data_IF_391295669445
#
_entry.id   IF_391295669445
#
_cell.length_a   1.000
_cell.length_b   1.000
_cell.length_c   1.000
_cell.angle_alpha   90.00
_cell.angle_beta   90.00
_cell.angle_gamma   90.00
#
_symmetry.space_group_name_H-M   'P 1'
#
loop_
_entity.id
_entity.type
_entity.pdbx_description
1 polymer ?
#
# COMPACT_ATOMS: atom_id res chain seq x y z
N UNK A 1 -12.77 -13.11 19.34
CA UNK A 1 -12.58 -12.04 20.00
C UNK A 1 -12.46 -10.76 19.29
N UNK A 2 -12.76 -9.91 20.14
CA UNK A 2 -12.84 -8.18 19.40
C UNK A 2 -11.53 -7.98 19.45
N UNK A 3 -10.62 -7.09 18.45
CA UNK A 3 -9.51 -6.41 19.33
C UNK A 3 -9.49 -5.84 20.12
N UNK A 4 -7.96 -5.64 20.97
CA UNK A 4 -8.41 -4.23 21.58
C UNK A 4 -8.32 -3.47 21.84
N UNK A 5 -9.38 -2.70 22.27
CA UNK A 5 -9.40 -1.37 22.51
C UNK A 5 -7.70 -0.51 22.77
N UNK A 6 -6.86 -0.73 23.34
CA UNK A 6 -5.75 0.07 23.29
C UNK A 6 -5.05 -0.17 22.10
N UNK A 7 -5.83 -0.75 20.81
CA UNK A 7 -4.97 -0.17 19.56
C UNK A 7 -5.66 0.63 18.84
N UNK A 8 -7.00 1.74 19.64
CA UNK A 8 -7.03 2.43 19.00
C UNK A 8 -6.25 3.83 18.93
N UNK A 9 -5.27 4.40 20.37
CA UNK A 9 -4.12 5.68 20.13
C UNK A 9 -3.12 4.75 18.71
N UNK A 10 -2.96 3.84 18.30
CA UNK A 10 -1.84 3.10 17.55
C UNK A 10 -2.59 3.21 16.33
N UNK A 11 -3.99 3.11 15.68
CA UNK A 11 -4.35 3.09 14.31
C UNK A 11 -4.43 4.73 14.29
N UNK A 12 -5.23 5.63 15.49
CA UNK A 12 -5.34 6.77 15.01
C UNK A 12 -3.78 7.49 15.06
N UNK A 13 -2.72 7.22 15.04
CA UNK A 13 -1.42 7.97 14.90
C UNK A 13 -0.63 7.17 13.45
N UNK A 14 -0.83 5.88 13.36
CA UNK A 14 -0.40 5.68 11.55
C UNK A 14 -0.83 6.10 10.47
N UNK A 15 0.03 6.52 9.94
CA UNK A 15 0.05 7.15 8.68
C UNK A 15 -1.04 6.54 7.66
N UNK A 16 -0.27 5.47 7.40
CA UNK A 16 -0.45 4.10 5.98
C UNK A 16 -1.21 2.90 6.60
N UNK A 17 -1.81 2.28 5.78
CA UNK A 17 -2.52 1.04 5.98
C UNK A 17 -2.16 0.49 4.70
N UNK A 18 -0.93 -0.86 4.66
CA UNK A 18 -1.22 -1.95 3.60
C UNK A 18 -2.10 -2.71 3.54
N UNK A 19 -2.51 -3.37 2.26
CA UNK A 19 -3.83 -4.02 2.58
C UNK A 19 -3.22 -4.76 1.03
N UNK A 20 -2.44 -5.99 1.84
CA UNK A 20 -2.09 -7.35 1.16
C UNK A 20 -3.08 -7.86 0.72
N UNK A 21 -3.35 -7.85 -0.78
CA UNK A 21 -4.37 -9.13 -1.25
C UNK A 21 -5.50 -8.10 -1.93
N UNK A 22 -5.13 -6.74 -1.71
CA UNK A 22 -6.33 -6.05 -2.21
C UNK A 22 -5.80 -5.92 -3.97
N UNK A 23 -6.82 -6.11 -4.57
CA UNK A 23 -7.01 -5.97 -6.59
C UNK A 23 -8.09 -6.03 -7.03
N UNK A 24 -8.43 -5.87 -8.24
CA UNK A 24 -9.38 -5.65 -9.09
C UNK A 24 -10.83 -6.03 -9.48
N UNK A 25 -10.96 -7.59 -8.52
CA UNK A 25 -12.10 -7.98 -8.27
C UNK A 25 -12.53 -7.21 -6.75
N UNK A 26 -13.43 -6.63 -7.53
CA UNK A 26 -15.05 -5.98 -6.95
C UNK A 26 -15.24 -6.92 -5.37
N UNK A 27 -15.83 -8.07 -5.93
CA UNK A 27 -16.72 -8.96 -5.18
C UNK A 27 -15.77 -9.65 -3.65
N UNK A 28 -14.53 -8.84 -4.17
CA UNK A 28 -13.70 -9.48 -2.61
C UNK A 28 -13.45 -8.35 -1.65
N UNK A 29 -13.88 -8.72 -0.30
CA UNK A 29 -13.43 -7.85 0.63
C UNK A 29 -12.20 -6.65 1.04
N UNK A 30 -11.30 -7.78 0.28
CA UNK A 30 -9.84 -6.90 0.33
C UNK A 30 -10.11 -5.77 -1.15
N UNK A 31 -10.89 -5.91 -1.78
CA UNK A 31 -11.13 -4.48 -3.11
C UNK A 31 -11.52 -3.39 -2.02
N UNK A 32 -12.76 -4.13 -1.51
CA UNK A 32 -13.82 -2.89 -0.62
C UNK A 32 -13.27 -2.11 0.15
N UNK A 33 -12.06 -2.95 1.38
CA UNK A 33 -11.72 -1.96 2.35
C UNK A 33 -11.00 -0.97 1.69
N UNK A 34 -10.23 -0.75 0.89
CA UNK A 34 -9.24 0.14 0.20
C UNK A 34 -10.47 1.49 0.52
N UNK A 35 -11.61 1.83 -0.58
CA UNK A 35 -12.07 2.90 -0.23
C UNK A 35 -12.81 2.63 1.34
N UNK A 36 -13.10 2.04 1.95
CA UNK A 36 -13.71 2.07 3.34
C UNK A 36 -13.13 2.57 4.15
N UNK A 37 -11.38 2.14 4.45
CA UNK A 37 -10.43 2.95 4.98
C UNK A 37 -9.89 4.31 4.79
N UNK A 38 -10.04 4.76 2.99
CA UNK A 38 -9.36 5.87 2.78
C UNK A 38 -10.76 6.97 3.28
N UNK A 39 -11.41 6.66 3.31
CA UNK A 39 -12.94 7.34 3.81
C UNK A 39 -12.60 7.61 5.05
N UNK A 40 -11.75 6.42 5.96
CA UNK A 40 -11.76 7.10 7.07
C UNK A 40 -10.31 8.05 7.35
N UNK A 41 -9.28 8.64 5.92
CA UNK A 41 -8.09 9.41 6.17
C UNK A 41 -7.08 8.67 6.56
N UNK A 42 -7.29 7.59 6.25
CA UNK A 42 -6.20 6.60 5.97
C UNK A 42 -5.47 6.44 4.35
N UNK A 43 -4.17 6.82 4.17
CA UNK A 43 -3.76 6.69 3.50
C UNK A 43 -3.36 5.24 2.67
N UNK A 44 -4.09 4.70 2.19
CA UNK A 44 -4.04 3.13 1.75
C UNK A 44 -3.09 2.51 0.71
N UNK A 45 -2.52 1.88 0.93
CA UNK A 45 -1.44 1.02 0.35
C UNK A 45 -2.10 -0.25 -0.42
N UNK A 46 -2.92 -0.20 -1.86
CA UNK A 46 -3.56 -1.56 -1.51
C UNK A 46 -2.36 -2.39 -2.72
N UNK A 47 -2.04 -3.97 -2.38
CA UNK A 47 -0.61 -4.29 -2.64
C UNK A 47 -1.48 -5.69 -3.08
N UNK A 48 -1.32 -6.17 -4.54
CA UNK A 48 -1.25 -7.65 -5.21
C UNK A 48 -0.34 -7.78 -6.28
N UNK A 49 -0.29 -8.64 -6.25
CA UNK A 49 1.02 -9.27 -7.51
C UNK A 49 0.88 -9.26 -8.78
N UNK A 50 -0.36 -9.41 -9.06
CA UNK A 50 -0.44 -9.59 -10.30
C UNK A 50 -1.87 -7.94 -11.04
N UNK A 51 -2.53 -7.55 -10.28
CA UNK A 51 -3.24 -5.88 -10.60
C UNK A 51 -2.16 -5.11 -10.20
N UNK A 52 -0.73 -5.18 -10.18
CA UNK A 52 -0.28 -3.36 -9.74
C UNK A 52 -0.12 -2.50 -11.05
N UNK A 53 -0.26 -1.70 -10.94
CA UNK A 53 -0.08 -0.24 -11.94
C UNK A 53 -1.90 -0.01 -12.29
N UNK A 54 -2.86 -0.67 -12.21
CA UNK A 54 -4.44 -0.56 -11.92
C UNK A 54 -4.55 0.10 -10.77
N UNK A 55 -5.52 0.64 -10.34
CA UNK A 55 -5.90 1.52 -9.40
C UNK A 55 -7.50 1.05 -8.37
N UNK A 56 -7.90 0.88 -7.42
CA UNK A 56 -9.34 1.18 -6.85
C UNK A 56 -9.54 2.28 -5.99
N UNK A 57 -10.82 2.58 -6.83
CA UNK A 57 -10.70 4.55 -6.57
C UNK A 57 -10.36 5.36 -6.76
N UNK A 58 -9.30 5.45 -7.46
CA UNK A 58 -8.10 6.16 -8.09
C UNK A 58 -6.91 5.49 -6.62
N UNK A 59 -6.89 5.05 -6.01
CA UNK A 59 -5.62 4.31 -5.11
C UNK A 59 -5.26 3.56 -6.18
N UNK A 60 -3.69 3.24 -6.14
CA UNK A 60 -2.69 2.99 -6.98
C UNK A 60 -2.68 2.00 -6.38
N UNK A 61 -2.61 0.26 -6.92
CA UNK A 61 -2.31 -1.15 -6.98
C UNK A 61 -0.65 -1.17 -6.92
N UNK A 62 0.26 -1.71 -5.82
CA UNK A 62 1.32 -1.82 -5.80
C UNK A 62 1.48 -3.19 -6.14
N UNK A 63 2.20 -4.00 -6.69
CA UNK A 63 2.31 -5.00 -7.31
C UNK A 63 3.24 -5.86 -5.75
N UNK A 64 4.23 -4.96 -5.53
CA UNK A 64 5.09 -5.51 -4.02
C UNK A 64 5.14 -4.26 -2.97
N UNK A 65 5.61 -4.66 -1.57
CA UNK A 65 6.34 -3.45 -1.11
C UNK A 65 7.58 -3.27 -1.54
N UNK A 66 8.03 -2.25 -1.60
CA UNK A 66 9.96 -2.19 -1.82
C UNK A 66 10.56 -1.97 -0.49
N UNK A 67 11.83 -2.53 -0.28
CA UNK A 67 12.84 -2.42 0.55
C UNK A 67 12.63 -1.17 0.86
N UNK A 68 13.00 -0.35 2.20
CA UNK A 68 12.86 0.87 2.75
C UNK A 68 11.47 1.14 2.77
N UNK A 69 10.79 0.84 2.29
CA UNK A 69 8.96 1.20 2.40
C UNK A 69 8.61 1.21 3.26
N UNK A 70 8.44 2.30 4.48
CA UNK A 70 8.07 2.15 5.93
C UNK A 70 5.94 1.37 5.74
N UNK A 71 5.95 0.53 6.59
CA UNK A 71 4.73 -0.24 6.89
C UNK A 71 4.50 0.58 8.77
N UNK A 72 3.25 0.85 8.73
CA UNK A 72 3.33 0.93 9.87
C UNK A 72 1.81 0.29 9.93
N UNK A 73 1.06 -0.83 9.56
CA UNK A 73 0.29 -1.24 9.57
C UNK A 73 0.03 -2.25 8.59
N UNK A 74 0.11 -3.58 8.81
CA UNK A 74 -0.22 -4.79 7.38
C UNK A 74 -1.55 -5.81 7.53
N UNK A 75 -2.24 -5.03 6.76
CA UNK A 75 -3.72 -5.73 6.83
C UNK A 75 -3.56 -6.96 5.56
N UNK A 76 -3.46 -8.10 6.14
CA UNK A 76 -3.71 -9.55 5.42
C UNK A 76 -5.16 -10.31 4.64
N UNK A 77 -5.63 -9.61 3.44
CA UNK A 77 -5.95 -10.74 2.89
C UNK A 77 -6.17 -11.69 2.17
N UNK A 78 -5.14 -12.78 2.67
CA UNK A 78 -3.95 -14.01 2.06
C UNK A 78 -5.02 -14.67 2.73
N UNK A 79 -4.77 -15.98 1.95
CA UNK A 79 -4.54 -17.33 2.17
C UNK A 79 -4.08 -17.78 3.29
N UNK A 80 -3.83 -18.49 4.18
CA UNK A 80 -2.83 -18.99 5.20
C UNK A 80 -1.72 -18.77 5.01
N UNK A 81 -0.90 -19.77 3.54
CA UNK A 81 0.11 -20.05 3.60
C UNK A 81 0.69 -19.06 3.48
N UNK A 82 -0.08 -17.95 2.43
CA UNK A 82 0.66 -16.92 1.72
C UNK A 82 0.36 -15.80 2.69
N UNK A 83 -0.48 -16.03 3.72
CA UNK A 83 -0.18 -14.58 4.83
C UNK A 83 1.18 -14.85 5.84
N UNK A 84 0.88 -16.03 5.98
CA UNK A 84 2.86 -16.93 6.80
C UNK A 84 4.16 -16.41 5.75
N UNK A 85 4.05 -16.57 4.56
CA UNK A 85 5.26 -16.35 3.63
C UNK A 85 4.98 -14.51 3.65
N UNK A 86 3.84 -13.47 3.72
CA UNK A 86 3.97 -12.36 4.01
C UNK A 86 4.97 -11.70 5.46
N UNK A 87 3.86 -12.68 6.16
CA UNK A 87 4.85 -12.39 7.19
C UNK A 87 6.13 -12.81 7.74
N UNK A 88 6.89 -13.60 6.74
CA UNK A 88 7.88 -14.23 6.77
C UNK A 88 8.94 -13.37 6.51
N UNK A 89 7.99 -12.46 5.25
CA UNK A 89 9.28 -11.00 4.39
C UNK A 89 9.12 -10.21 5.39
N UNK A 90 8.17 -9.68 6.37
CA UNK A 90 7.99 -8.37 7.42
C UNK A 90 8.84 -8.97 7.93
N UNK A 91 9.46 -9.61 8.81
CA UNK A 91 10.29 -9.98 9.55
C UNK A 91 11.64 -10.52 9.33
N UNK A 92 11.99 -10.25 7.90
CA UNK A 92 13.10 -10.30 7.45
C UNK A 92 13.60 -8.96 6.68
N UNK A 93 12.56 -7.83 6.68
CA UNK A 93 13.19 -6.57 6.38
C UNK A 93 13.28 -5.95 7.68
N UNK A 94 14.14 -4.89 7.30
CA UNK A 94 14.20 -4.27 8.69
C UNK A 94 13.33 -2.69 9.09
N UNK A 95 13.09 -2.56 9.82
CA UNK A 95 11.79 -1.74 9.82
C UNK A 95 12.14 -0.64 10.88
N UNK A 96 12.43 0.91 11.30
CA UNK A 96 12.49 1.35 12.06
C UNK A 96 11.36 1.43 13.69
N UNK A 97 10.03 0.98 13.40
CA UNK A 97 9.51 0.34 14.20
C UNK A 97 8.63 -0.94 13.43
N UNK A 98 8.14 -1.78 14.34
CA UNK A 98 7.49 -3.24 13.93
C UNK A 98 6.03 -2.64 13.15
N UNK A 99 5.70 -3.11 12.27
CA UNK A 99 4.39 -2.56 11.84
C UNK A 99 3.64 -3.64 12.65
N UNK A 100 1.78 -3.17 12.97
CA UNK A 100 0.74 -3.57 13.43
C UNK A 100 0.67 -4.31 12.63
N UNK A 101 0.50 -6.23 12.51
CA UNK A 101 0.33 -7.11 11.77
C UNK A 101 -1.25 -7.18 12.29
N UNK A 102 -2.26 -7.16 10.82
CA UNK A 102 -3.55 -7.31 10.90
C UNK A 102 -4.52 -8.57 9.98
N UNK A 103 -4.03 -9.83 10.40
CA UNK A 103 -4.97 -11.07 10.05
C UNK A 103 -6.27 -10.99 10.00
N UNK A 104 -7.14 -10.83 8.27
CA UNK A 104 -8.58 -10.63 8.53
C UNK A 104 -9.04 -12.11 8.61
N UNK A 105 -10.47 -12.24 9.21
CA UNK A 105 -10.74 -13.68 9.16
C UNK A 105 -10.86 -14.57 8.11
N UNK A 106 -9.80 -15.66 8.30
CA UNK A 106 -9.41 -16.58 7.21
C UNK A 106 -8.15 -16.70 6.67
N UNK A 107 -7.53 -15.30 6.97
CA UNK A 107 -6.02 -15.58 6.98
C UNK A 107 -4.95 -15.89 8.10
N UNK A 108 -5.79 -16.42 9.25
CA UNK A 108 -4.80 -16.74 9.96
C UNK A 108 -3.93 -18.45 10.07
N UNK A 109 -2.56 -18.01 10.36
CA UNK A 109 -1.89 -19.14 10.14
C UNK A 109 -0.93 -18.89 11.38
N UNK A 110 -1.08 -20.20 12.28
CA UNK A 110 -0.49 -20.45 13.54
C UNK A 110 0.73 -20.23 14.04
N UNK A 111 1.82 -20.38 12.94
CA UNK A 111 2.59 -20.59 12.41
C UNK A 111 3.18 -19.00 12.26
N UNK A 112 3.09 -18.33 11.57
CA UNK A 112 2.92 -16.89 10.99
C UNK A 112 2.46 -15.68 12.99
N UNK A 113 1.66 -16.56 13.14
CA UNK A 113 1.05 -15.83 14.99
C UNK A 113 2.27 -16.27 15.64
N UNK A 114 2.74 -17.49 15.81
CA UNK A 114 4.32 -17.65 16.77
C UNK A 114 5.12 -16.75 16.41
N UNK A 115 5.47 -16.25 14.88
CA UNK A 115 6.64 -15.90 14.81
C UNK A 115 7.02 -14.41 14.52
N UNK A 116 5.39 -14.03 14.98
CA UNK A 116 5.15 -12.51 15.33
C UNK A 116 5.24 -12.27 17.26
N UNK A 117 4.98 -13.09 17.73
CA UNK A 117 4.83 -13.48 19.08
C UNK A 117 6.45 -13.30 19.61
N UNK A 118 7.02 -14.46 19.22
CA UNK A 118 8.69 -14.23 19.56
C UNK A 118 9.32 -13.78 19.14
N UNK A 119 9.31 -13.02 17.76
CA UNK A 119 9.56 -11.53 17.68
C UNK A 119 8.97 -10.20 18.41
N UNK A 120 7.98 -10.12 19.45
CA UNK A 120 7.52 -9.24 19.90
C UNK A 120 6.48 -8.10 19.34
N UNK A 121 6.08 -8.61 18.13
CA UNK A 121 5.48 -7.82 17.23
C UNK A 121 3.60 -8.08 17.41
N UNK A 122 3.15 -6.52 17.70
CA UNK A 122 1.82 -6.52 17.84
C UNK A 122 1.31 -7.09 16.48
N UNK A 123 -0.08 -8.33 17.10
CA UNK A 123 -0.56 -8.57 15.56
C UNK A 123 -2.00 -9.02 16.08
N UNK A 124 -2.87 -8.67 15.08
CA UNK A 124 -4.58 -9.18 15.15
C UNK A 124 -5.24 -10.13 14.49
N UNK A 125 -5.98 -10.63 14.81
CA UNK A 125 -7.01 -12.12 13.83
C UNK A 125 -8.14 -12.00 14.79
N UNK A 126 -8.94 -12.80 14.39
CA UNK A 126 -10.59 -12.42 14.28
C UNK A 126 -11.40 -11.30 14.14
N UNK A 127 -11.13 -10.23 13.89
CA UNK A 127 -11.37 -9.39 13.83
C UNK A 127 -11.10 -8.55 12.46
N UNK A 128 -12.10 -7.46 12.11
CA UNK A 128 -12.09 -7.23 10.54
C UNK A 128 -11.73 -5.87 11.13
N UNK A 129 -10.42 -5.21 10.28
CA UNK A 129 -10.09 -3.81 9.98
C UNK A 129 -10.83 -2.46 10.16
N UNK A 130 -11.72 -2.62 9.45
CA UNK A 130 -13.01 -1.87 8.32
C UNK A 130 -13.92 -2.23 9.89
N UNK A 131 -14.73 -3.20 9.82
CA UNK A 131 -15.26 -3.15 11.18
C UNK A 131 -14.81 -2.36 12.80
N UNK A 132 -13.74 -2.65 12.99
CA UNK A 132 -13.45 -2.85 14.14
C UNK A 132 -13.06 -1.00 14.03
N UNK A 133 -12.74 -0.05 12.63
CA UNK A 133 -12.49 1.11 12.80
C UNK A 133 -13.77 1.88 12.86
N UNK A 134 -15.14 1.15 12.25
CA UNK A 134 -16.17 1.59 12.20
C UNK A 134 -16.54 1.61 13.68
N UNK A 135 -16.63 0.41 14.35
CA UNK A 135 -17.09 0.31 15.29
C UNK A 135 -16.53 1.21 16.56
N UNK A 136 -15.54 1.66 16.64
CA UNK A 136 -15.16 2.58 17.45
C UNK A 136 -14.84 4.04 16.56
N UNK A 137 -15.38 4.44 15.56
CA UNK A 137 -15.24 5.62 15.32
C UNK A 137 -14.25 6.46 14.64
N UNK A 138 -13.37 5.10 14.37
CA UNK A 138 -11.74 5.83 13.92
C UNK A 138 -11.56 6.82 12.39
N UNK A 139 -10.84 7.40 12.65
CA UNK A 139 -10.74 8.34 11.56
C UNK A 139 -9.55 8.98 11.78
N UNK A 140 -8.52 10.17 10.75
CA UNK A 140 -7.94 10.82 10.84
C UNK A 140 -7.97 12.09 9.30
N UNK A 141 -7.65 13.27 9.60
CA UNK A 141 -7.26 14.23 8.66
C UNK A 141 -6.55 13.26 7.34
N UNK A 142 -7.52 13.40 6.29
CA UNK A 142 -6.86 12.27 4.94
C UNK A 142 -6.13 12.98 4.44
N UNK A 143 -5.26 12.68 3.66
CA UNK A 143 -3.77 12.68 2.80
C UNK A 143 -4.23 12.76 1.22
N UNK A 144 -3.83 13.91 0.86
CA UNK A 144 -4.49 13.64 -0.91
C UNK A 144 -3.12 13.81 -1.65
N UNK A 145 -3.32 12.78 -2.42
CA UNK A 145 -1.59 12.47 -3.12
C UNK A 145 -1.98 12.18 -4.05
N UNK A 146 -1.61 13.11 -5.22
CA UNK A 146 -1.49 12.67 -6.57
C UNK A 146 -0.69 10.85 -6.97
N UNK A 147 -0.57 10.12 -8.11
CA UNK A 147 0.04 8.93 -7.89
C UNK A 147 0.74 9.06 -9.55
N UNK A 148 1.13 8.21 -9.77
CA UNK A 148 2.18 7.77 -10.37
C UNK A 148 2.08 6.58 -11.61
N UNK A 149 2.78 6.46 -12.91
CA UNK A 149 2.88 4.89 -13.18
C UNK A 149 3.81 5.25 -14.75
N UNK A 150 5.08 4.25 -14.31
CA UNK A 150 5.73 3.98 -15.01
C UNK A 150 5.42 2.75 -15.86
N UNK A 151 5.26 2.44 -17.28
CA UNK A 151 5.32 1.14 -18.02
C UNK A 151 6.21 1.16 -19.14
N UNK A 152 6.66 -0.27 -19.42
CA UNK A 152 7.37 -0.38 -20.55
C UNK A 152 6.65 0.19 -22.06
N UNK A 153 7.49 0.47 -22.74
CA UNK A 153 6.74 0.77 -23.91
C UNK A 153 5.75 -0.85 -24.57
N UNK A 154 5.07 -0.07 -25.65
CA UNK A 154 3.87 -1.00 -26.18
C UNK A 154 4.70 -1.17 -28.00
N UNK A 155 5.46 -0.70 -28.23
CA UNK A 155 5.99 -0.59 -29.60
C UNK A 155 7.54 -1.39 -30.05
N UNK A 156 8.18 -1.41 -28.68
CA UNK A 156 9.59 -2.13 -28.38
C UNK A 156 10.48 -1.62 -28.90
N UNK A 157 10.27 0.08 -28.77
CA UNK A 157 11.23 1.24 -28.99
C UNK A 157 12.47 0.99 -28.20
N UNK A 158 11.71 0.65 -26.85
CA UNK A 158 12.97 0.55 -25.12
C UNK A 158 12.38 1.84 -24.64
N UNK A 159 11.44 2.47 -24.98
CA UNK A 159 11.22 4.13 -23.95
C UNK A 159 10.28 3.64 -23.24
N UNK A 160 10.31 4.10 -22.03
CA UNK A 160 9.72 4.00 -20.74
C UNK A 160 8.65 4.73 -20.85
N UNK A 161 7.20 5.04 -20.41
CA UNK A 161 6.12 5.78 -20.23
C UNK A 161 5.48 6.66 -19.08
N UNK A 162 5.71 7.49 -18.77
CA UNK A 162 5.66 8.43 -17.40
C UNK A 162 4.46 8.93 -17.24
N UNK A 163 3.19 8.66 -16.56
CA UNK A 163 2.06 8.66 -16.45
C UNK A 163 1.74 9.37 -14.96
N UNK A 164 1.38 10.48 -14.51
CA UNK A 164 0.55 11.23 -13.82
C UNK A 164 -0.98 11.40 -13.69
N UNK A 165 -1.08 11.30 -12.13
CA UNK A 165 -2.92 10.68 -12.29
C UNK A 165 -3.19 12.11 -11.07
N UNK A 166 -4.37 12.37 -11.41
CA UNK A 166 -4.94 13.43 -10.18
C UNK A 166 -4.91 12.19 -8.90
N UNK A 167 -5.56 13.25 -7.49
CA UNK A 167 -5.83 12.57 -6.68
C UNK A 167 -6.77 12.02 -7.23
N UNK A 168 -7.43 10.84 -6.74
CA UNK A 168 -8.91 9.64 -7.09
C UNK A 168 -9.02 9.58 -8.39
N UNK A 169 -7.88 9.99 -9.35
CA UNK A 169 -8.12 9.48 -10.97
C UNK A 169 -7.61 8.18 -11.04
N UNK A 170 -9.33 7.89 -11.53
CA UNK A 170 -9.25 6.20 -12.06
C UNK A 170 -8.27 6.48 -13.28
N UNK A 171 -7.67 5.38 -13.73
CA UNK A 171 -6.27 5.02 -14.37
C UNK A 171 -7.18 3.29 -15.06
N UNK A 172 -7.55 2.97 -16.24
CA UNK A 172 -7.36 2.09 -16.78
C UNK A 172 -6.46 1.02 -16.61
N UNK A 173 -6.18 -0.08 -16.22
CA UNK A 173 -5.00 -1.18 -15.76
C UNK A 173 -4.11 -1.35 -17.00
N UNK A 174 -2.44 -1.49 -17.25
CA UNK A 174 -1.60 -0.87 -17.65
C UNK A 174 -1.67 -1.82 -18.93
N UNK A 175 -1.36 -1.97 -20.21
CA UNK A 175 -1.35 -2.52 -21.34
C UNK A 175 0.02 -3.49 -20.99
N UNK A 176 1.09 -3.11 -20.36
CA UNK A 176 2.29 -3.45 -20.78
C UNK A 176 3.11 -3.64 -19.18
N UNK A 177 4.03 -3.97 -18.95
CA UNK A 177 5.09 -4.38 -18.06
C UNK A 177 4.78 -3.15 -17.06
N UNK A 178 4.52 -3.14 -15.66
CA UNK A 178 4.90 -1.90 -14.61
C UNK A 178 6.06 -2.02 -14.43
N UNK A 179 6.85 -0.65 -14.38
CA UNK A 179 8.22 -0.54 -13.95
C UNK A 179 8.66 -0.14 -12.97
N UNK A 180 7.36 0.77 -12.76
CA UNK A 180 7.27 1.61 -11.31
C UNK A 180 5.46 2.22 -10.85
N UNK A 181 4.96 2.37 -9.40
CA UNK A 181 3.58 2.63 -9.11
C UNK A 181 3.91 2.94 -7.95
N UNK A 182 3.04 4.42 -7.56
CA UNK A 182 3.39 4.84 -6.16
C UNK A 182 2.65 6.09 -6.33
N UNK A 183 2.28 6.19 -5.03
CA UNK A 183 1.92 8.26 -4.95
C UNK A 183 3.30 9.14 -4.77
N UNK A 184 2.88 10.16 -4.49
CA UNK A 184 3.76 11.39 -4.39
C UNK A 184 4.77 11.10 -2.89
N UNK A 185 4.42 10.38 -2.07
CA UNK A 185 5.50 9.51 -0.91
C UNK A 185 5.91 8.73 -0.92
N UNK A 186 5.62 7.46 -1.47
CA UNK A 186 6.47 6.84 -2.49
C UNK A 186 7.45 6.94 -3.53
N UNK A 187 6.72 8.25 -4.25
CA UNK A 187 7.69 9.15 -5.28
C UNK A 187 8.93 9.84 -4.42
N UNK A 188 8.36 10.23 -3.33
CA UNK A 188 9.76 10.62 -2.03
C UNK A 188 10.39 9.63 -1.45
N UNK A 189 10.29 8.69 -0.96
CA UNK A 189 11.11 7.67 -0.30
C UNK A 189 11.57 6.70 -1.03
N UNK A 190 11.09 6.34 -2.36
CA UNK A 190 11.19 5.53 -2.53
C UNK A 190 13.26 4.95 -3.02
N UNK A 191 13.60 4.06 -3.49
CA UNK A 191 14.84 3.98 -3.16
C UNK A 191 15.43 3.33 -4.61
N UNK A 192 14.25 3.43 -5.33
CA UNK A 192 14.22 2.31 -6.43
C UNK A 192 15.21 2.96 -7.85
N UNK A 193 15.17 2.83 -8.96
CA UNK A 193 15.53 3.46 -10.16
C UNK A 193 14.79 4.50 -10.48
N UNK A 194 13.32 4.14 -10.83
CA UNK A 194 12.79 5.21 -11.20
C UNK A 194 12.52 6.19 -10.44
N UNK A 195 12.33 6.68 -9.24
CA UNK A 195 11.61 7.49 -8.52
C UNK A 195 13.18 7.99 -8.36
N UNK A 196 14.31 7.57 -7.81
CA UNK A 196 15.47 8.10 -8.11
C UNK A 196 16.18 9.02 -8.99
N UNK A 197 15.73 8.65 -10.41
CA UNK A 197 15.53 8.94 -11.53
C UNK A 197 14.61 10.57 -11.85
N UNK A 198 13.63 10.42 -11.33
CA UNK A 198 12.47 11.40 -11.54
C UNK A 198 12.81 12.68 -10.02
N UNK A 199 13.56 12.34 -9.24
CA UNK A 199 13.92 13.27 -8.12
C UNK A 199 15.29 13.89 -8.85
N UNK A 200 16.22 13.11 -9.51
CA UNK A 200 17.26 13.86 -9.79
C UNK A 200 17.14 14.37 -11.30
N UNK A 201 16.04 14.91 -11.68
CA UNK A 201 14.99 15.95 -12.80
C UNK A 201 14.35 16.80 -11.87
N UNK A 202 14.44 16.98 -11.28
CA UNK A 202 14.10 18.25 -9.95
C UNK A 202 14.71 19.49 -10.57
N UNK A 203 14.02 20.77 -10.92
CA UNK A 203 14.64 21.95 -10.96
C UNK A 203 14.85 22.53 -9.47
N UNK A 204 15.86 23.68 -9.47
CA UNK A 204 16.30 23.88 -7.77
C UNK A 204 15.13 24.39 -7.19
N UNK A 205 13.73 25.24 -7.77
CA UNK A 205 12.95 25.49 -7.22
C UNK A 205 11.86 24.92 -7.68
N UNK A 206 11.52 23.42 -8.76
CA UNK A 206 10.36 23.19 -8.40
C UNK A 206 10.28 21.95 -7.81
N UNK A 207 8.95 22.10 -7.04
CA UNK A 207 8.56 20.67 -6.16
C UNK A 207 8.15 19.45 -7.19
N UNK A 208 8.80 18.47 -5.87
CA UNK A 208 8.68 16.82 -7.20
C UNK A 208 7.49 16.52 -7.30
N UNK A 209 6.69 17.02 -6.59
CA UNK A 209 4.86 17.03 -7.43
C UNK A 209 4.73 17.49 -9.09
N UNK A 210 5.67 18.97 -8.86
CA UNK A 210 5.67 20.09 -10.30
C UNK A 210 6.17 19.12 -11.52
N UNK A 211 7.82 18.49 -11.02
CA UNK A 211 8.65 17.96 -11.41
C UNK A 211 8.12 16.71 -11.99
N UNK A 212 7.36 15.49 -11.26
CA UNK A 212 6.35 14.44 -11.81
C UNK A 212 5.40 14.86 -13.02
N UNK A 213 4.67 15.82 -12.74
CA UNK A 213 3.55 16.27 -13.70
C UNK A 213 4.08 17.03 -15.04
N UNK A 214 5.43 17.67 -15.15
CA UNK A 214 5.88 17.83 -15.65
C UNK A 214 6.67 16.58 -16.97
N UNK A 215 6.86 15.90 -16.09
CA UNK A 215 7.86 14.81 -16.58
C UNK A 215 6.87 13.79 -17.34
N UNK A 216 5.33 13.87 -17.22
CA UNK A 216 4.26 12.75 -17.80
C UNK A 216 3.42 13.12 -19.31
N UNK A 217 3.79 12.26 -20.33
CA UNK A 217 3.05 12.09 -21.31
C UNK A 217 1.38 11.95 -21.18
#
# INVERSE_FOLDING_TARGET
MDASLDLIPALRAVTSIHVFGAGLNAERTSHTAVPELRQRGWRVVPVHPRDGGACIDGVPIRSTVEEGTTVEVAVLFLAPERARDQVRRLLMTPHETPPLVWFQPGAEDDIALEWLREAGWESVHADCIVRYSERHNLSRTSIETPWYRQISDEDGSGCSVWTAHGCDEHAEPPTTAVEWVGDLLDLKTSTTSVPTYIRSLCREDESLEACALRLSR
#
